data_IF_580040894470
#
_entry.id   IF_580040894470
#
_cell.length_a   1.000
_cell.length_b   1.000
_cell.length_c   1.000
_cell.angle_alpha   90.00
_cell.angle_beta   90.00
_cell.angle_gamma   90.00
#
_symmetry.space_group_name_H-M   'P 1'
#
loop_
_entity.id
_entity.type
_entity.pdbx_description
1 polymer ?
#
# COMPACT_ATOMS: atom_id res chain seq x y z
N UNK A 1 -36.70 41.21 5.64
CA UNK A 1 -35.54 41.35 6.57
C UNK A 1 -35.08 39.52 6.75
N UNK A 2 -36.13 38.65 6.64
CA UNK A 2 -35.39 37.22 7.22
C UNK A 2 -34.48 36.79 6.14
N UNK A 3 -34.03 37.15 4.89
CA UNK A 3 -33.23 36.43 4.11
C UNK A 3 -31.85 36.33 4.26
N UNK A 4 -31.49 37.60 4.60
CA UNK A 4 -29.76 37.73 5.09
C UNK A 4 -29.49 37.56 6.20
N UNK A 5 -30.57 37.39 6.87
CA UNK A 5 -30.13 36.86 8.48
C UNK A 5 -30.14 35.38 7.95
N UNK A 6 -30.87 34.61 6.76
CA UNK A 6 -30.63 32.57 6.67
C UNK A 6 -29.47 33.07 5.96
N UNK A 7 -29.01 33.61 5.26
CA UNK A 7 -27.73 33.36 4.92
C UNK A 7 -26.39 33.82 5.07
N UNK A 8 -26.39 34.66 6.41
CA UNK A 8 -25.20 34.85 7.78
C UNK A 8 -25.30 33.39 8.34
N UNK A 9 -26.30 32.98 8.90
CA UNK A 9 -26.47 31.52 9.48
C UNK A 9 -25.30 30.81 8.79
N UNK A 10 -26.46 30.29 7.53
CA UNK A 10 -25.66 29.75 7.06
C UNK A 10 -24.12 29.60 6.43
N UNK A 11 -23.35 30.94 6.30
CA UNK A 11 -22.07 30.97 6.67
C UNK A 11 -21.12 30.73 7.67
N UNK A 12 -21.88 30.88 8.80
CA UNK A 12 -21.12 30.40 9.76
C UNK A 12 -20.97 29.08 9.58
N UNK A 13 -22.06 28.57 9.67
CA UNK A 13 -22.21 26.91 9.93
C UNK A 13 -21.76 26.14 8.49
N UNK A 14 -20.90 26.82 7.45
CA UNK A 14 -19.99 26.60 6.54
C UNK A 14 -18.76 26.73 6.93
N UNK A 15 -18.53 27.43 7.88
CA UNK A 15 -17.08 27.63 7.93
C UNK A 15 -16.69 26.80 9.52
N UNK A 16 -17.15 25.93 9.77
CA UNK A 16 -16.80 24.84 10.35
C UNK A 16 -16.06 24.00 10.14
N UNK A 17 -16.11 23.50 8.83
CA UNK A 17 -15.97 22.37 7.98
C UNK A 17 -14.85 22.56 6.79
N UNK A 18 -13.91 21.67 7.05
CA UNK A 18 -12.71 21.52 6.33
C UNK A 18 -11.96 22.62 6.68
N UNK A 19 -11.05 21.98 8.03
CA UNK A 19 -9.67 22.23 7.50
C UNK A 19 -8.85 20.59 7.36
N UNK A 20 -8.57 20.65 6.16
CA UNK A 20 -7.89 19.66 5.81
C UNK A 20 -7.31 19.39 7.21
N UNK A 21 -7.53 17.78 7.03
CA UNK A 21 -6.77 17.22 8.28
C UNK A 21 -5.38 17.17 8.13
N UNK A 22 -4.31 18.04 7.99
CA UNK A 22 -2.95 17.88 7.43
C UNK A 22 -1.88 18.03 9.08
N UNK A 23 -2.37 17.47 9.84
CA UNK A 23 -1.95 17.58 10.84
C UNK A 23 -1.81 16.16 11.96
N UNK A 24 -0.97 15.49 12.38
CA UNK A 24 -1.54 14.39 13.41
C UNK A 24 -0.40 14.57 14.28
N UNK A 25 -1.17 14.59 15.71
CA UNK A 25 -0.26 14.74 16.96
C UNK A 25 -0.09 13.52 17.52
N UNK A 26 0.91 13.45 18.13
CA UNK A 26 1.14 12.30 19.21
C UNK A 26 1.00 12.72 20.42
N UNK A 27 -0.56 11.90 21.47
CA UNK A 27 -0.63 12.46 22.52
C UNK A 27 -0.44 11.43 23.42
N UNK A 28 0.15 11.61 24.44
CA UNK A 28 1.16 10.54 26.00
C UNK A 28 -0.08 10.79 26.69
N UNK A 29 -1.23 11.73 26.96
CA UNK A 29 -1.73 11.80 28.36
C UNK A 29 -2.65 10.85 29.20
N UNK A 30 -2.32 9.84 28.13
CA UNK A 30 -2.94 8.40 29.08
C UNK A 30 -1.62 7.17 29.04
N UNK A 31 -2.48 5.81 29.24
CA UNK A 31 -1.45 4.81 29.43
C UNK A 31 -0.92 4.11 28.36
N UNK A 32 -1.32 4.98 27.05
CA UNK A 32 -0.57 4.51 26.10
C UNK A 32 -0.83 6.12 24.96
N UNK A 33 0.11 5.64 23.84
CA UNK A 33 -0.06 6.80 22.95
C UNK A 33 -0.96 7.17 21.95
N UNK A 34 -1.53 7.98 21.71
CA UNK A 34 -3.00 7.89 20.99
C UNK A 34 -2.59 8.82 19.39
N UNK A 35 -2.37 8.58 18.24
CA UNK A 35 -2.47 9.63 17.43
C UNK A 35 -3.54 9.91 16.63
N UNK A 36 -4.02 10.81 16.91
CA UNK A 36 -5.44 11.92 16.51
C UNK A 36 -5.01 13.16 15.15
N UNK A 37 -5.72 13.62 14.63
CA UNK A 37 -5.54 14.36 14.16
C UNK A 37 -6.02 16.04 14.38
N UNK A 38 -6.70 16.16 15.50
CA UNK A 38 -7.42 17.25 16.48
C UNK A 38 -6.06 17.22 17.60
N UNK A 39 -5.88 18.57 17.72
CA UNK A 39 -4.81 18.89 18.56
C UNK A 39 -5.18 18.28 19.87
N UNK A 40 -4.34 17.85 20.64
CA UNK A 40 -3.86 16.93 21.91
C UNK A 40 -4.70 18.45 23.05
N UNK A 41 -5.43 17.91 23.89
CA UNK A 41 -5.63 19.10 25.67
C UNK A 41 -4.84 19.41 25.86
N UNK A 42 -3.94 18.53 25.90
CA UNK A 42 -2.51 19.05 26.66
C UNK A 42 -1.42 19.37 25.60
N UNK A 43 0.09 19.18 26.17
CA UNK A 43 1.20 19.25 25.45
C UNK A 43 1.18 17.73 24.52
N UNK A 44 1.53 17.60 22.88
CA UNK A 44 1.89 17.03 22.09
C UNK A 44 3.17 16.94 22.04
N UNK A 45 3.37 15.15 22.82
CA UNK A 45 4.84 14.92 22.32
C UNK A 45 5.50 15.26 21.08
N UNK A 46 4.95 15.52 20.03
CA UNK A 46 5.33 15.22 18.32
C UNK A 46 3.95 15.60 17.72
N UNK A 47 4.69 17.06 16.79
CA UNK A 47 3.51 17.25 15.41
C UNK A 47 3.82 16.98 14.31
N UNK A 48 3.22 16.02 13.12
CA UNK A 48 3.33 15.93 11.61
C UNK A 48 2.63 16.77 11.34
N UNK A 49 3.22 17.68 10.06
CA UNK A 49 2.33 18.20 8.63
C UNK A 49 2.20 16.95 7.74
N UNK A 50 1.41 16.14 7.61
CA UNK A 50 1.45 15.08 6.39
C UNK A 50 1.31 16.30 5.27
N UNK A 51 1.92 16.25 4.72
CA UNK A 51 2.39 17.27 3.35
C UNK A 51 0.65 16.84 2.65
N UNK A 52 0.62 17.93 1.87
CA UNK A 52 -0.67 17.97 1.33
C UNK A 52 -0.26 16.72 -0.35
N UNK A 53 -0.05 15.41 0.08
CA UNK A 53 0.13 15.03 -1.51
C UNK A 53 -0.56 15.36 -2.48
N UNK A 54 -0.12 15.90 -3.42
CA UNK A 54 -0.36 16.23 -4.53
C UNK A 54 -1.15 14.98 -5.25
N UNK A 55 -2.66 14.86 -5.08
CA UNK A 55 -3.43 13.92 -5.60
C UNK A 55 -2.42 13.57 -6.91
N UNK A 56 -1.61 12.28 -7.39
CA UNK A 56 -1.65 12.27 -8.54
C UNK A 56 -3.19 11.56 -9.10
N UNK A 57 -3.92 12.19 -10.08
CA UNK A 57 -5.26 12.12 -10.24
C UNK A 57 -5.27 10.50 -10.45
N UNK A 58 -5.80 9.48 -9.84
CA UNK A 58 -5.83 7.79 -10.29
C UNK A 58 -6.11 8.21 -11.50
N UNK A 59 -5.03 7.68 -12.04
CA UNK A 59 -5.66 7.07 -13.73
C UNK A 59 -6.73 6.61 -13.71
N UNK A 60 -7.12 7.33 -14.64
CA UNK A 60 -8.78 6.51 -15.42
C UNK A 60 -8.99 5.35 -14.27
N UNK A 61 -9.73 5.44 -13.90
CA UNK A 61 -10.54 4.20 -12.95
C UNK A 61 -10.66 3.19 -13.60
N UNK A 62 -10.99 1.73 -13.90
CA UNK A 62 -11.05 1.23 -14.53
C UNK A 62 -12.55 0.95 -15.21
N UNK A 63 -12.94 1.72 -16.44
CA UNK A 63 -14.23 1.79 -17.43
C UNK A 63 -15.31 0.95 -16.60
N UNK A 64 -15.99 1.90 -15.76
CA UNK A 64 -17.28 0.91 -15.25
C UNK A 64 -17.87 0.24 -16.20
N UNK A 65 -17.59 -1.01 -16.35
CA UNK A 65 -17.91 -2.46 -16.85
C UNK A 65 -19.52 -1.66 -17.33
N UNK A 66 -19.96 -1.61 -18.12
CA UNK A 66 -20.88 -1.74 -18.59
C UNK A 66 -22.16 -3.24 -18.92
N UNK A 67 -22.89 -3.09 -18.39
CA UNK A 67 -23.68 -4.40 -18.09
C UNK A 67 -23.73 -4.96 -19.31
N UNK A 68 -23.12 -6.31 -19.96
CA UNK A 68 -23.46 -6.30 -21.08
C UNK A 68 -24.29 -7.41 -21.60
N UNK A 69 -25.71 -7.58 -22.25
CA UNK A 69 -26.53 -8.08 -22.40
C UNK A 69 -26.87 -9.58 -22.23
N UNK A 70 -27.62 -10.32 -21.25
CA UNK A 70 -27.56 -11.41 -20.52
C UNK A 70 -27.08 -12.20 -22.15
N UNK A 71 -25.70 -12.63 -22.62
CA UNK A 71 -25.98 -13.60 -23.66
C UNK A 71 -25.96 -14.58 -22.60
N UNK A 72 -26.59 -15.85 -23.05
CA UNK A 72 -27.34 -17.09 -22.79
C UNK A 72 -25.14 -17.98 -22.93
N UNK A 73 -24.97 -18.26 -21.90
CA UNK A 73 -23.50 -18.98 -22.11
C UNK A 73 -23.46 -19.95 -22.30
N UNK A 74 -23.45 -19.80 -23.86
CA UNK A 74 -23.06 -21.83 -24.13
C UNK A 74 -21.64 -21.94 -23.66
N UNK A 75 -21.84 -22.84 -22.54
CA UNK A 75 -20.06 -23.37 -21.85
C UNK A 75 -19.11 -23.96 -23.04
N UNK A 76 -18.57 -23.11 -23.33
CA UNK A 76 -17.03 -22.99 -23.88
C UNK A 76 -16.32 -23.52 -23.23
N UNK A 77 -15.45 -24.86 -22.85
CA UNK A 77 -14.56 -25.08 -21.91
C UNK A 77 -13.15 -24.28 -22.37
N UNK A 78 -13.21 -23.12 -21.81
CA UNK A 78 -12.03 -22.52 -22.36
C UNK A 78 -11.76 -22.39 -20.73
N UNK A 79 -10.04 -22.84 -20.67
CA UNK A 79 -9.62 -22.90 -19.63
C UNK A 79 -9.32 -21.22 -19.22
N UNK A 80 -9.65 -20.98 -17.66
CA UNK A 80 -9.32 -19.59 -17.81
C UNK A 80 -7.75 -19.62 -17.53
N UNK A 81 -7.48 -18.52 -18.13
CA UNK A 81 -5.74 -18.11 -18.43
C UNK A 81 -6.05 -16.86 -17.46
N UNK A 82 -5.42 -17.33 -16.15
CA UNK A 82 -4.81 -16.56 -15.16
C UNK A 82 -3.72 -15.87 -15.78
N UNK A 83 -3.40 -14.28 -15.72
CA UNK A 83 -2.26 -13.32 -16.09
C UNK A 83 -1.58 -13.86 -15.12
N UNK A 84 -0.39 -14.68 -15.33
CA UNK A 84 0.85 -15.38 -14.42
C UNK A 84 1.79 -13.79 -14.73
N UNK A 85 1.68 -12.91 -13.66
CA UNK A 85 3.01 -12.20 -13.59
C UNK A 85 4.03 -12.77 -13.05
N UNK A 86 5.17 -12.79 -14.10
CA UNK A 86 6.72 -13.55 -13.75
C UNK A 86 7.04 -12.64 -12.68
N UNK A 87 7.52 -13.66 -11.57
CA UNK A 87 8.39 -12.83 -10.36
C UNK A 87 9.30 -13.12 -10.91
N UNK A 88 9.93 -13.69 -11.69
CA UNK A 88 11.83 -12.62 -11.89
C UNK A 88 12.02 -13.08 -13.15
N UNK A 89 12.95 -12.86 -13.80
CA UNK A 89 13.12 -12.39 -15.35
C UNK A 89 13.60 -13.65 -16.05
N UNK A 90 14.11 -14.71 -15.27
CA UNK A 90 14.45 -16.04 -15.74
C UNK A 90 13.96 -17.23 -14.46
N UNK A 91 12.91 -17.66 -14.71
CA UNK A 91 11.77 -18.49 -13.78
C UNK A 91 13.09 -19.93 -13.68
N UNK A 92 13.64 -20.36 -14.70
CA UNK A 92 14.53 -20.96 -14.71
C UNK A 92 15.48 -21.14 -14.35
N UNK A 93 16.84 -19.88 -14.68
CA UNK A 93 17.59 -19.66 -13.83
C UNK A 93 17.62 -19.44 -12.65
N UNK A 94 16.85 -18.51 -11.49
CA UNK A 94 16.03 -18.62 -10.26
C UNK A 94 15.88 -19.80 -9.44
N UNK A 95 15.31 -21.33 -10.24
CA UNK A 95 14.78 -21.89 -9.84
C UNK A 95 16.47 -23.02 -9.39
N UNK A 96 16.87 -22.99 -10.67
CA UNK A 96 18.08 -23.68 -10.86
C UNK A 96 19.50 -23.11 -9.39
N UNK A 97 19.55 -22.02 -9.23
CA UNK A 97 20.53 -20.95 -8.37
C UNK A 97 19.49 -21.44 -6.81
N UNK A 98 18.61 -21.81 -6.53
CA UNK A 98 17.99 -22.34 -5.59
C UNK A 98 17.91 -23.47 -5.16
N UNK A 99 18.01 -24.47 -6.19
CA UNK A 99 17.96 -25.93 -6.20
C UNK A 99 20.03 -25.89 -6.32
N UNK A 100 20.79 -24.99 -6.51
CA UNK A 100 22.87 -25.41 -6.23
C UNK A 100 23.10 -24.74 -4.69
N UNK A 101 22.26 -23.80 -4.58
CA UNK A 101 22.22 -23.50 -3.11
C UNK A 101 21.55 -24.33 -2.02
N UNK A 102 20.43 -24.92 -1.81
CA UNK A 102 20.32 -26.07 -1.10
C UNK A 102 21.20 -27.16 -1.35
N UNK A 103 21.97 -27.74 -2.92
CA UNK A 103 23.05 -28.60 -2.63
C UNK A 103 23.99 -28.06 -2.00
N UNK A 104 24.43 -26.94 -1.66
CA UNK A 104 25.74 -26.66 -1.28
C UNK A 104 25.92 -26.47 0.35
N UNK A 105 24.41 -25.90 1.11
CA UNK A 105 23.88 -26.05 2.14
C UNK A 105 23.68 -27.79 2.76
N UNK A 106 23.19 -28.71 1.57
CA UNK A 106 23.61 -30.12 2.21
C UNK A 106 24.60 -30.57 2.25
N UNK A 107 25.60 -30.43 1.46
CA UNK A 107 27.09 -30.84 1.33
C UNK A 107 28.18 -30.24 2.68
N UNK A 108 27.73 -29.38 3.13
CA UNK A 108 28.14 -28.48 3.94
C UNK A 108 27.90 -28.62 5.62
N UNK A 109 29.01 -29.58 6.64
CA UNK A 109 28.78 -29.53 7.68
C UNK A 109 28.77 -28.45 8.70
N UNK A 110 29.38 -27.08 8.24
CA UNK A 110 29.47 -25.81 8.56
C UNK A 110 29.62 -24.68 7.61
N UNK A 111 29.07 -23.89 7.44
CA UNK A 111 29.65 -22.89 6.74
C UNK A 111 29.95 -21.38 7.92
N UNK A 112 30.58 -20.62 7.02
CA UNK A 112 31.03 -19.43 8.04
C UNK A 112 29.78 -18.36 7.34
N UNK A 113 29.59 -17.51 8.09
CA UNK A 113 28.70 -16.20 7.42
C UNK A 113 28.34 -15.45 6.34
N UNK A 114 29.78 -15.29 5.66
CA UNK A 114 30.17 -14.82 4.35
C UNK A 114 29.87 -15.85 3.34
N UNK A 115 30.61 -16.81 3.47
CA UNK A 115 30.13 -18.33 2.55
C UNK A 115 28.69 -17.86 2.80
N UNK A 116 27.61 -18.44 3.46
CA UNK A 116 26.38 -18.40 4.03
C UNK A 116 25.22 -17.69 3.23
N UNK A 117 26.06 -15.78 3.11
CA UNK A 117 25.71 -14.69 2.37
C UNK A 117 26.10 -14.63 1.21
N UNK A 118 27.36 -15.58 0.51
CA UNK A 118 27.76 -15.43 -0.28
C UNK A 118 26.59 -16.13 -1.80
N UNK A 119 26.32 -17.23 -0.93
CA UNK A 119 25.17 -18.66 -1.66
C UNK A 119 23.97 -17.36 -1.84
N UNK A 120 23.62 -17.12 -0.66
CA UNK A 120 22.14 -15.58 -1.05
C UNK A 120 22.20 -15.01 -2.02
N UNK A 121 23.48 -14.06 -1.86
CA UNK A 121 23.58 -13.55 -3.19
C UNK A 121 23.27 -13.60 -4.69
N UNK A 122 24.31 -15.12 -4.80
CA UNK A 122 24.32 -15.63 -6.31
C UNK A 122 23.16 -16.30 -6.70
N UNK A 123 21.81 -16.42 -5.50
CA UNK A 123 20.64 -16.51 -5.63
C UNK A 123 19.49 -15.53 -6.13
N UNK A 124 20.32 -13.94 -5.02
CA UNK A 124 19.62 -12.72 -5.61
C UNK A 124 19.87 -12.17 -7.38
N UNK A 125 21.02 -12.74 -7.34
CA UNK A 125 21.24 -11.89 -8.36
C UNK A 125 20.64 -12.96 -9.78
N UNK A 126 20.66 -14.45 -9.31
CA UNK A 126 20.27 -15.01 -10.65
C UNK A 126 17.80 -15.08 -11.05
N UNK A 127 17.65 -14.14 -9.65
CA UNK A 127 16.45 -14.31 -9.32
C UNK A 127 15.65 -12.50 -9.66
N UNK A 128 16.90 -11.43 -9.82
CA UNK A 128 16.42 -10.16 -10.12
C UNK A 128 16.05 -9.99 -11.80
#
# INVERSE_FOLDING_TARGET
MPRVQCCLLLCLLLAGAVHAQTQVYKCVEGSHPVYQQTPCQGRAEWRWEVPAEQSLSRGPGPAAATPAPARRRASRPGRARAALIPISADPRACERARQQRGKALARARRLDFVQRRQLDDAVHDACR
#
